data_IF_085411312568
#
_entry.id   IF_085411312568
#
_cell.length_a   1.000
_cell.length_b   1.000
_cell.length_c   1.000
_cell.angle_alpha   90.00
_cell.angle_beta   90.00
_cell.angle_gamma   90.00
#
_symmetry.space_group_name_H-M   'P 1'
#
loop_
_entity.id
_entity.type
_entity.pdbx_description
1 polymer ?
#
# COMPACT_ATOMS: atom_id res chain seq x y z
N UNK A 1 -7.54 26.51 -20.37
CA UNK A 1 -8.53 26.62 -18.77
C UNK A 1 -7.72 25.78 -17.93
N UNK A 2 -7.64 25.95 -17.15
CA UNK A 2 -6.87 25.77 -15.47
C UNK A 2 -7.37 24.64 -14.51
N UNK A 3 -7.09 24.89 -14.43
CA UNK A 3 -7.07 24.08 -13.73
C UNK A 3 -7.28 23.55 -12.42
N UNK A 4 -7.06 22.22 -12.53
CA UNK A 4 -6.96 21.06 -12.39
C UNK A 4 -5.84 21.86 -10.41
N UNK A 5 -5.32 22.79 -10.34
CA UNK A 5 -4.63 23.10 -9.61
C UNK A 5 -5.57 23.47 -8.25
N UNK A 6 -6.37 24.39 -8.85
CA UNK A 6 -7.61 24.67 -7.53
C UNK A 6 -8.30 23.56 -6.73
N UNK A 7 -8.98 23.03 -8.05
CA UNK A 7 -9.57 21.89 -7.41
C UNK A 7 -8.70 20.92 -6.90
N UNK A 8 -7.49 20.77 -6.99
CA UNK A 8 -6.41 19.83 -5.52
C UNK A 8 -6.68 20.28 -4.74
N UNK A 9 -6.58 21.68 -4.75
CA UNK A 9 -6.37 22.40 -3.33
C UNK A 9 -7.98 22.16 -2.48
N UNK A 10 -8.79 22.28 -3.50
CA UNK A 10 -10.07 22.33 -2.82
C UNK A 10 -10.32 20.95 -1.67
N UNK A 11 -10.05 19.93 -2.85
CA UNK A 11 -10.21 18.40 -2.55
C UNK A 11 -9.29 18.31 -1.29
N UNK A 12 -7.95 18.89 -0.85
CA UNK A 12 -6.98 18.63 0.06
C UNK A 12 -7.62 19.21 1.00
N UNK A 13 -7.96 19.95 1.14
CA UNK A 13 -8.62 20.97 2.40
C UNK A 13 -10.14 20.50 2.87
N UNK A 14 -10.61 19.91 1.86
CA UNK A 14 -12.17 19.31 2.17
C UNK A 14 -11.46 17.77 3.25
N UNK A 15 -10.63 16.90 2.43
CA UNK A 15 -10.10 16.18 3.14
C UNK A 15 -9.40 16.21 4.26
N UNK A 16 -8.58 17.87 4.80
CA UNK A 16 -8.43 17.96 5.91
C UNK A 16 -8.83 18.73 6.96
N UNK A 17 -10.28 19.36 6.64
CA UNK A 17 -11.70 18.83 7.51
C UNK A 17 -12.31 18.02 8.09
N UNK A 18 -12.67 17.31 6.89
CA UNK A 18 -13.02 15.51 7.40
C UNK A 18 -12.34 15.17 8.58
N UNK A 19 -10.35 14.96 8.30
CA UNK A 19 -9.94 14.34 9.14
C UNK A 19 -9.93 15.29 10.22
N UNK A 20 -10.05 16.75 10.46
CA UNK A 20 -9.63 16.91 11.71
C UNK A 20 -10.84 17.08 12.85
N UNK A 21 -12.50 16.38 12.20
CA UNK A 21 -13.43 16.09 13.03
C UNK A 21 -13.48 14.63 13.21
N UNK A 22 -12.96 14.02 13.44
CA UNK A 22 -12.08 12.78 13.32
C UNK A 22 -11.64 12.32 14.64
N UNK A 23 -11.61 11.72 15.65
CA UNK A 23 -10.85 11.30 16.57
C UNK A 23 -9.66 10.65 16.34
N UNK A 24 -8.71 10.56 16.87
CA UNK A 24 -7.17 10.23 16.89
C UNK A 24 -7.67 8.21 16.21
N UNK A 25 -8.41 7.63 17.01
CA UNK A 25 -8.65 6.75 16.68
C UNK A 25 -9.23 6.33 15.64
N UNK A 26 -10.08 7.33 14.91
CA UNK A 26 -10.83 7.20 14.05
C UNK A 26 -9.82 7.25 12.85
N UNK A 27 -9.00 8.68 13.20
CA UNK A 27 -8.09 8.74 12.06
C UNK A 27 -7.30 8.09 11.66
N UNK A 28 -6.54 7.15 12.77
CA UNK A 28 -5.82 6.04 12.50
C UNK A 28 -6.42 4.78 11.61
N UNK A 29 -7.47 4.40 11.89
CA UNK A 29 -8.39 3.61 11.21
C UNK A 29 -8.51 3.74 10.08
N UNK A 30 -8.68 5.08 9.58
CA UNK A 30 -8.90 5.10 8.26
C UNK A 30 -7.83 5.65 7.54
N UNK A 31 -6.76 5.48 8.10
CA UNK A 31 -5.22 5.70 7.15
C UNK A 31 -4.71 4.30 7.10
N UNK A 32 -4.94 3.21 8.03
CA UNK A 32 -4.65 1.80 8.51
C UNK A 32 -5.44 1.19 6.63
N UNK A 33 -7.10 1.74 6.99
CA UNK A 33 -7.48 1.06 5.67
C UNK A 33 -7.38 1.77 4.09
N UNK A 34 -6.81 2.94 3.92
CA UNK A 34 -6.70 3.33 2.39
C UNK A 34 -5.02 2.76 2.40
N UNK A 35 -3.94 2.40 3.46
CA UNK A 35 -2.52 1.68 3.37
C UNK A 35 -3.03 0.30 2.70
N UNK A 36 -4.05 -0.10 3.16
CA UNK A 36 -4.41 -1.69 3.18
C UNK A 36 -4.86 -1.75 1.81
N UNK A 37 -5.81 -0.89 1.24
CA UNK A 37 -6.50 -0.97 -0.36
C UNK A 37 -5.89 0.04 -1.34
N UNK A 38 -4.59 0.37 -1.16
CA UNK A 38 -3.21 0.49 -1.78
C UNK A 38 -2.38 -0.56 -2.61
N UNK A 39 -1.92 -1.13 -0.80
CA UNK A 39 -1.17 -2.72 -1.06
C UNK A 39 -1.89 -3.14 -2.04
N UNK A 40 -3.26 -4.01 -1.63
CA UNK A 40 -4.05 -4.58 -2.23
C UNK A 40 -3.88 -4.34 -3.87
N UNK A 41 -4.04 -3.30 -4.35
CA UNK A 41 -4.23 -2.91 -5.78
C UNK A 41 -2.72 -2.99 -6.63
N UNK A 42 -2.08 -2.61 -5.77
CA UNK A 42 -0.59 -2.32 -6.22
C UNK A 42 -0.19 -4.33 -6.26
N UNK A 43 -0.83 -4.95 -5.55
CA UNK A 43 -0.64 -6.27 -5.48
C UNK A 43 -1.51 -7.05 -6.66
N UNK A 44 -2.36 -6.22 -6.75
CA UNK A 44 -3.42 -6.93 -8.20
C UNK A 44 -2.81 -6.63 -9.29
N UNK A 45 -2.32 -5.29 -9.20
CA UNK A 45 -1.93 -4.80 -10.64
C UNK A 45 -0.39 -5.61 -11.20
N UNK A 46 0.79 -6.43 -9.94
CA UNK A 46 1.65 -7.37 -10.35
C UNK A 46 0.75 -8.75 -10.55
N UNK A 47 -0.28 -9.06 -10.34
CA UNK A 47 -0.69 -10.57 -10.16
C UNK A 47 -1.09 -10.30 -11.99
N UNK A 48 -1.47 -9.04 -12.40
CA UNK A 48 -1.98 -9.25 -13.90
C UNK A 48 -0.80 -8.86 -14.34
N UNK A 49 0.40 -8.20 -14.19
CA UNK A 49 1.43 -8.54 -15.08
C UNK A 49 2.21 -9.83 -15.18
N UNK A 50 2.05 -10.72 -13.84
CA UNK A 50 2.94 -11.52 -13.64
C UNK A 50 1.56 -13.12 -13.35
N UNK A 51 0.86 -13.28 -13.81
CA UNK A 51 -0.22 -14.49 -13.88
C UNK A 51 0.05 -15.39 -13.37
N UNK A 52 1.39 -16.47 -13.49
CA UNK A 52 2.10 -17.56 -13.35
C UNK A 52 2.47 -17.31 -11.50
N UNK A 53 2.65 -15.87 -11.12
CA UNK A 53 2.86 -16.07 -9.81
C UNK A 53 1.71 -15.98 -8.70
N UNK A 54 2.58 -17.26 -7.48
CA UNK A 54 1.41 -17.66 -6.38
C UNK A 54 1.56 -16.16 -6.15
N UNK A 55 0.22 -16.07 -4.70
CA UNK A 55 0.42 -15.20 -3.90
C UNK A 55 1.61 -14.63 -2.96
N UNK A 56 2.02 -15.58 -2.42
CA UNK A 56 3.11 -15.20 -1.85
C UNK A 56 4.51 -14.88 -2.97
N UNK A 57 4.67 -14.55 -3.98
CA UNK A 57 5.86 -14.56 -4.72
C UNK A 57 5.18 -12.91 -5.34
N UNK A 58 3.73 -12.90 -5.48
CA UNK A 58 3.22 -11.44 -5.92
C UNK A 58 3.65 -10.15 -4.42
N UNK A 59 3.25 -10.72 -3.66
CA UNK A 59 4.05 -10.52 -2.12
C UNK A 59 5.63 -9.86 -2.60
N UNK A 60 6.26 -10.71 -2.44
CA UNK A 60 7.84 -10.58 -2.51
C UNK A 60 8.02 -9.74 -3.23
N UNK A 61 7.67 -9.35 -4.39
CA UNK A 61 7.58 -8.58 -5.31
C UNK A 61 7.34 -7.07 -5.17
N UNK A 62 6.16 -7.05 -4.56
CA UNK A 62 5.46 -6.16 -3.92
C UNK A 62 6.45 -5.33 -3.04
N UNK A 63 7.38 -6.34 -2.11
CA UNK A 63 8.31 -5.83 -1.50
C UNK A 63 9.33 -5.45 -1.93
N UNK A 64 9.72 -6.01 -3.07
CA UNK A 64 11.43 -5.26 -3.70
C UNK A 64 10.89 -4.27 -4.24
N UNK A 65 9.52 -4.08 -5.14
CA UNK A 65 9.22 -2.71 -6.01
C UNK A 65 9.12 -1.34 -4.78
N UNK A 66 8.80 -2.07 -3.52
CA UNK A 66 8.75 -0.74 -2.80
C UNK A 66 9.78 -0.76 -1.68
N UNK A 67 10.45 -1.44 -1.04
CA UNK A 67 11.42 -1.11 -0.44
C UNK A 67 12.67 -1.70 -0.40
N UNK A 68 12.93 -2.23 -2.11
CA UNK A 68 14.41 -2.79 -2.27
C UNK A 68 14.52 -4.24 -2.14
N UNK A 69 15.51 -4.76 -2.90
CA UNK A 69 15.62 -6.38 -3.36
C UNK A 69 16.34 -6.77 -1.96
N UNK A 70 17.07 -5.96 -0.63
CA UNK A 70 17.89 -6.09 0.06
C UNK A 70 16.33 -6.36 1.70
N UNK A 71 15.42 -6.16 1.34
CA UNK A 71 14.82 -5.93 1.96
C UNK A 71 13.86 -7.40 2.04
N UNK A 72 13.50 -7.34 0.49
CA UNK A 72 12.52 -8.75 -0.30
C UNK A 72 13.48 -9.65 0.47
N UNK A 73 14.89 -9.62 0.34
CA UNK A 73 15.76 -11.00 0.48
C UNK A 73 15.48 -11.44 1.95
N UNK A 74 16.12 -10.47 2.92
CA UNK A 74 15.61 -10.20 4.14
C UNK A 74 13.92 -10.75 4.50
N UNK A 75 13.23 -10.83 3.93
CA UNK A 75 11.71 -11.64 4.59
C UNK A 75 11.52 -12.67 4.04
N UNK A 76 11.94 -12.96 2.54
CA UNK A 76 12.76 -14.30 2.32
C UNK A 76 13.01 -15.05 3.12
N UNK A 77 14.33 -15.09 3.84
CA UNK A 77 14.50 -15.84 4.37
C UNK A 77 14.33 -16.10 5.99
N UNK A 78 13.42 -15.06 6.55
CA UNK A 78 12.88 -14.96 7.71
C UNK A 78 11.76 -16.17 7.74
N UNK A 79 11.20 -15.79 6.53
CA UNK A 79 9.80 -16.83 6.50
C UNK A 79 10.14 -18.14 5.75
N UNK A 80 11.22 -18.37 5.29
CA UNK A 80 12.27 -19.73 4.87
C UNK A 80 12.40 -19.94 6.14
N UNK A 81 12.74 -19.98 6.91
CA UNK A 81 13.08 -20.42 8.74
C UNK A 81 11.90 -20.77 9.69
N UNK A 82 10.96 -19.43 9.39
CA UNK A 82 9.50 -19.97 10.32
C UNK A 82 8.66 -20.45 9.45
N UNK A 83 9.15 -21.39 8.38
CA UNK A 83 7.99 -21.97 7.53
C UNK A 83 8.83 -23.45 7.80
N UNK A 84 9.64 -23.67 8.33
CA UNK A 84 10.58 -24.74 8.49
C UNK A 84 9.88 -25.54 9.77
N UNK A 85 8.90 -24.96 10.88
CA UNK A 85 8.43 -25.39 12.09
C UNK A 85 6.83 -25.93 11.51
#
# INVERSE_FOLDING_TARGET
MPIPVDTSREAEQIQRELLREKSPAERLMLAARLSHEVIQASKRAIARVHPEFTPRQVGHMFIELHYGRELADAVRQYEGAAGRD
#
